data_IF_868356940995
#
_entry.id   IF_868356940995
#
_cell.length_a   1.000
_cell.length_b   1.000
_cell.length_c   1.000
_cell.angle_alpha   90.00
_cell.angle_beta   90.00
_cell.angle_gamma   90.00
#
_symmetry.space_group_name_H-M   'P 1'
#
loop_
_entity.id
_entity.type
_entity.pdbx_description
1 polymer ?
#
# COMPACT_ATOMS: atom_id res chain seq x y z
N UNK A 1 8.84 7.17 5.08
CA UNK A 1 9.26 8.77 5.04
C UNK A 1 9.40 9.53 5.63
N UNK A 2 9.12 9.42 6.81
CA UNK A 2 9.81 10.14 8.33
C UNK A 2 8.71 11.34 8.34
N UNK A 3 7.35 11.10 7.81
CA UNK A 3 6.63 12.51 8.16
C UNK A 3 4.99 12.03 8.88
N UNK A 4 4.39 12.61 9.10
CA UNK A 4 3.41 12.69 9.61
C UNK A 4 2.31 13.70 9.30
N UNK A 5 1.15 13.93 8.89
CA UNK A 5 0.74 12.70 8.10
C UNK A 5 1.69 12.68 7.25
N UNK A 6 1.24 10.77 6.43
CA UNK A 6 2.10 10.93 5.19
C UNK A 6 2.32 12.12 3.90
N UNK A 7 2.85 10.92 3.41
CA UNK A 7 2.98 12.03 2.05
C UNK A 7 1.22 12.06 1.06
N UNK A 8 1.11 13.32 0.44
CA UNK A 8 0.13 13.46 -0.08
C UNK A 8 0.10 12.69 -1.65
N UNK A 9 -0.75 11.60 -2.38
CA UNK A 9 -0.74 11.33 -3.16
C UNK A 9 -1.90 12.16 -4.43
N UNK A 10 -1.33 13.04 -5.15
CA UNK A 10 -2.49 13.99 -5.96
C UNK A 10 -1.88 13.71 -7.50
N UNK A 11 -3.17 13.07 -8.63
CA UNK A 11 -3.35 12.18 -9.37
C UNK A 11 -4.17 12.87 -10.23
N UNK A 12 -4.14 12.72 -11.92
CA UNK A 12 -5.55 13.42 -12.53
C UNK A 12 -6.47 11.51 -12.21
N UNK A 13 -8.06 11.77 -12.94
CA UNK A 13 -8.52 10.71 -13.03
C UNK A 13 -8.24 9.50 -13.91
N UNK A 14 -8.09 8.86 -13.60
CA UNK A 14 -7.63 7.41 -14.71
C UNK A 14 -5.74 7.51 -14.91
N UNK A 15 -5.21 7.97 -14.04
CA UNK A 15 -4.29 7.79 -13.86
C UNK A 15 -3.60 6.15 -13.34
N UNK A 16 -2.53 5.80 -13.50
CA UNK A 16 -1.44 4.55 -13.40
C UNK A 16 -0.79 5.26 -12.05
N UNK A 17 -0.99 4.45 -11.12
CA UNK A 17 -0.16 4.77 -9.78
C UNK A 17 0.35 3.52 -9.68
N UNK A 18 1.68 3.79 -9.13
CA UNK A 18 3.06 2.53 -8.71
C UNK A 18 3.77 3.20 -7.69
N UNK A 19 3.52 2.21 -6.63
CA UNK A 19 4.14 2.43 -5.56
C UNK A 19 4.59 1.38 -4.69
N UNK A 20 5.65 1.74 -4.11
CA UNK A 20 6.33 0.59 -3.80
C UNK A 20 6.27 1.01 -2.23
N UNK A 21 5.70 -0.10 -2.02
CA UNK A 21 5.71 0.14 -0.21
C UNK A 21 6.73 -1.14 1.07
N UNK A 22 8.17 -0.44 0.80
CA UNK A 22 9.24 -0.81 1.69
C UNK A 22 9.02 -1.21 3.35
N UNK A 23 8.91 -2.29 4.04
CA UNK A 23 8.43 -2.48 5.23
C UNK A 23 9.99 -1.95 5.90
N UNK A 24 9.98 -0.67 6.71
CA UNK A 24 11.37 -1.11 7.25
C UNK A 24 10.95 -0.90 8.95
N UNK A 25 9.77 -1.11 9.15
CA UNK A 25 9.48 -1.52 10.63
C UNK A 25 9.79 -2.96 11.56
N UNK A 26 10.97 -2.57 12.41
CA UNK A 26 11.26 -3.59 13.13
C UNK A 26 10.50 -4.52 13.67
N UNK A 27 10.40 -6.01 13.11
CA UNK A 27 9.33 -7.23 14.28
C UNK A 27 8.18 -7.29 13.85
N UNK A 28 7.52 -5.72 13.16
CA UNK A 28 6.23 -5.94 12.57
C UNK A 28 6.36 -6.22 11.27
N UNK A 29 4.85 -6.53 10.80
CA UNK A 29 4.48 -6.79 9.38
C UNK A 29 3.11 -5.79 9.29
N UNK A 30 3.11 -5.07 7.57
CA UNK A 30 2.31 -4.00 7.79
C UNK A 30 1.89 -4.21 5.94
N UNK A 31 0.16 -3.34 6.30
CA UNK A 31 0.29 -3.11 4.59
C UNK A 31 -1.02 -1.79 4.54
N UNK A 32 -0.72 -1.60 3.44
CA UNK A 32 -1.73 -0.08 3.16
C UNK A 32 -2.65 -0.44 2.66
N UNK A 33 -3.46 0.08 2.49
CA UNK A 33 -5.21 -0.07 1.68
C UNK A 33 -5.45 1.62 1.53
N UNK A 34 -5.82 1.24 0.37
CA UNK A 34 -6.04 2.69 -0.31
C UNK A 34 -7.63 3.34 -0.42
N UNK A 35 -8.21 3.51 0.73
CA UNK A 35 -9.57 4.03 1.34
C UNK A 35 -10.26 4.52 0.00
N UNK A 36 -11.62 4.39 -0.23
CA UNK A 36 -12.30 4.80 -1.82
C UNK A 36 -11.87 4.38 -2.98
N UNK A 37 -10.82 3.43 -3.20
CA UNK A 37 -10.60 2.92 -4.45
C UNK A 37 -11.18 1.83 -4.55
N UNK A 38 -11.93 1.48 -5.78
CA UNK A 38 -12.45 0.28 -6.65
C UNK A 38 -11.28 -0.84 -6.46
N UNK A 39 -10.43 -0.84 -6.96
CA UNK A 39 -9.33 -1.81 -7.58
C UNK A 39 -10.22 -2.75 -8.58
N UNK A 40 -10.64 -2.01 -9.46
CA UNK A 40 -11.39 -2.82 -10.47
C UNK A 40 -9.86 -3.37 -11.50
N UNK A 41 -10.07 -4.98 -11.87
CA UNK A 41 -8.67 -5.86 -11.95
C UNK A 41 -7.60 -5.64 -11.52
N UNK A 42 -7.55 -4.95 -10.00
CA UNK A 42 -6.46 -4.95 -9.56
C UNK A 42 -6.26 -4.86 -8.24
N UNK A 43 -7.63 -5.60 -7.66
CA UNK A 43 -7.77 -6.62 -6.66
C UNK A 43 -6.53 -6.82 -5.70
N UNK A 44 -5.71 -7.56 -5.70
CA UNK A 44 -4.06 -7.44 -5.29
C UNK A 44 -3.50 -6.93 -4.47
N UNK A 45 -4.18 -5.26 -4.85
CA UNK A 45 -3.62 -4.04 -4.35
C UNK A 45 -4.15 -3.14 -3.26
N UNK A 46 -5.16 -4.03 -2.94
CA UNK A 46 -6.47 -3.23 -2.51
C UNK A 46 -6.03 -3.31 -0.51
N UNK A 47 -4.72 -4.19 -0.15
CA UNK A 47 -4.01 -4.29 0.99
C UNK A 47 -5.08 -4.18 2.22
N UNK A 48 -5.73 -5.49 2.15
CA UNK A 48 -6.45 -5.81 3.42
C UNK A 48 -5.68 -7.24 3.67
N UNK A 49 -4.86 -7.15 5.12
CA UNK A 49 -3.91 -8.70 5.00
C UNK A 49 -4.89 -9.85 5.13
N UNK A 50 -4.18 -10.94 4.55
CA UNK A 50 -4.88 -12.05 4.61
C UNK A 50 -6.47 -12.51 4.12
N UNK A 51 -6.44 -11.05 3.28
CA UNK A 51 -7.84 -11.12 2.23
C UNK A 51 -7.32 -10.78 0.63
N UNK A 52 -6.54 -9.87 0.39
CA UNK A 52 -6.22 -9.45 -0.93
C UNK A 52 -4.71 -9.35 -0.80
N UNK A 53 -3.83 -9.55 0.25
CA UNK A 53 -2.61 -10.18 -0.14
C UNK A 53 -2.02 -10.88 1.60
N UNK A 54 -1.00 -11.13 1.39
CA UNK A 54 0.02 -11.15 2.92
C UNK A 54 0.46 -10.00 2.86
N UNK A 55 1.02 -10.00 4.48
CA UNK A 55 1.24 -8.73 5.06
C UNK A 55 2.63 -8.96 4.24
N UNK A 56 2.87 -7.20 4.28
CA UNK A 56 4.67 -7.20 3.64
C UNK A 56 5.21 -7.55 4.95
N UNK A 57 6.33 -8.94 4.92
CA UNK A 57 7.12 -8.43 6.47
C UNK A 57 8.36 -7.87 6.35
N UNK A 58 9.11 -7.82 7.38
CA UNK A 58 10.17 -6.51 7.35
C UNK A 58 11.37 -6.69 6.68
N UNK A 59 11.68 -5.83 6.24
CA UNK A 59 12.65 -6.21 4.62
C UNK A 59 12.24 -6.17 3.65
N UNK A 60 10.95 -6.70 3.31
CA UNK A 60 10.59 -7.03 1.55
C UNK A 60 10.02 -5.33 1.62
N UNK A 61 9.82 -5.52 0.04
CA UNK A 61 8.84 -4.48 -0.94
C UNK A 61 7.71 -4.83 -1.43
N UNK A 62 6.78 -4.46 -1.56
CA UNK A 62 5.92 -4.48 -2.17
C UNK A 62 4.89 -3.62 -3.12
#
# INVERSE_FOLDING_TARGET
NRMLPGPSIQVCENDKVIIDVANHMEGMEVTIHWHGIVHRRSQYYDGVPFVTQCPIQQGNTF
#
